data_IF_316748287494
#
_entry.id   IF_316748287494
#
_cell.length_a   1.000
_cell.length_b   1.000
_cell.length_c   1.000
_cell.angle_alpha   90.00
_cell.angle_beta   90.00
_cell.angle_gamma   90.00
#
_symmetry.space_group_name_H-M   'P 1'
#
loop_
_entity.id
_entity.type
_entity.pdbx_description
1 polymer ?
#
# COMPACT_ATOMS: atom_id res chain seq x y z
N UNK A 1 -14.91 -2.96 -12.61
CA UNK A 1 -13.99 -2.37 -13.67
C UNK A 1 -14.07 -4.13 -14.75
N UNK A 2 -14.82 -4.66 -15.43
CA UNK A 2 -14.81 -5.86 -16.49
C UNK A 2 -13.16 -5.79 -17.19
N UNK A 3 -13.39 -7.30 -17.88
CA UNK A 3 -12.36 -7.88 -18.81
C UNK A 3 -11.55 -6.92 -19.99
N UNK A 4 -12.14 -5.61 -20.10
CA UNK A 4 -11.62 -4.38 -20.48
C UNK A 4 -10.48 -4.27 -20.39
N UNK A 5 -10.43 -3.43 -19.41
CA UNK A 5 -9.48 -2.77 -18.27
C UNK A 5 -8.14 -3.49 -18.36
N UNK A 6 -8.78 -4.78 -17.93
CA UNK A 6 -7.29 -6.03 -17.72
C UNK A 6 -6.23 -5.74 -18.79
N UNK A 7 -6.60 -5.65 -20.17
CA UNK A 7 -5.73 -5.51 -21.52
C UNK A 7 -4.53 -4.56 -21.42
N UNK A 8 -5.26 -3.46 -20.99
CA UNK A 8 -4.43 -2.33 -20.23
C UNK A 8 -3.24 -2.24 -19.20
N UNK A 9 -3.08 -3.55 -18.58
CA UNK A 9 -2.59 -3.74 -17.47
C UNK A 9 -0.82 -3.87 -17.63
N UNK A 10 -0.40 -4.09 -18.80
CA UNK A 10 1.14 -3.98 -19.37
C UNK A 10 1.47 -2.63 -19.90
N UNK A 11 0.30 -1.38 -20.03
CA UNK A 11 1.01 -0.61 -20.52
C UNK A 11 0.74 0.48 -19.21
N UNK A 12 0.18 0.21 -18.22
CA UNK A 12 -0.05 1.14 -16.86
C UNK A 12 1.12 0.46 -16.19
N UNK A 13 1.84 -1.10 -15.82
CA UNK A 13 2.86 -1.25 -15.86
C UNK A 13 4.48 -0.39 -16.19
N UNK A 14 4.31 -0.19 -17.44
CA UNK A 14 4.88 0.39 -18.28
C UNK A 14 5.33 1.83 -17.89
N UNK A 15 3.88 2.60 -17.92
CA UNK A 15 3.87 3.75 -17.33
C UNK A 15 4.54 3.77 -15.90
N UNK A 16 3.93 3.18 -14.94
CA UNK A 16 4.55 3.36 -13.35
C UNK A 16 5.82 3.15 -13.32
N UNK A 17 6.72 2.20 -13.88
CA UNK A 17 8.21 2.34 -14.21
C UNK A 17 8.78 3.44 -15.19
N UNK A 18 8.29 4.01 -15.66
CA UNK A 18 9.09 5.26 -16.48
C UNK A 18 9.60 6.34 -16.07
N UNK A 19 10.45 6.66 -15.03
CA UNK A 19 10.95 7.94 -14.72
C UNK A 19 10.45 9.09 -15.48
N UNK A 20 10.66 9.34 -16.54
CA UNK A 20 9.93 10.19 -17.38
C UNK A 20 8.66 10.64 -17.85
N UNK A 21 7.99 10.01 -16.95
CA UNK A 21 6.71 10.54 -16.67
C UNK A 21 6.70 10.95 -15.50
N UNK A 22 5.30 11.83 -15.43
CA UNK A 22 5.14 12.44 -13.97
C UNK A 22 5.08 11.66 -12.93
N UNK A 23 5.33 11.76 -11.66
CA UNK A 23 5.08 11.37 -10.52
C UNK A 23 3.51 10.97 -10.45
N UNK A 24 2.78 12.04 -10.72
CA UNK A 24 0.91 11.62 -10.09
C UNK A 24 0.83 11.27 -11.51
N UNK A 25 0.69 10.87 -12.70
CA UNK A 25 0.75 10.10 -13.67
C UNK A 25 1.46 8.32 -13.17
N UNK A 26 2.18 8.62 -12.67
CA UNK A 26 2.53 7.42 -12.55
C UNK A 26 1.77 6.47 -10.97
N UNK A 27 1.77 7.48 -10.06
CA UNK A 27 0.74 6.65 -8.72
C UNK A 27 -1.01 6.68 -9.39
N UNK A 28 -1.46 7.38 -10.56
CA UNK A 28 -2.41 7.39 -11.31
C UNK A 28 -2.31 5.31 -11.55
N UNK A 29 -1.15 5.40 -12.68
CA UNK A 29 -1.15 3.85 -13.13
C UNK A 29 -1.31 2.94 -12.08
N UNK A 30 -0.58 3.16 -11.08
CA UNK A 30 -0.34 2.31 -9.97
C UNK A 30 -1.44 2.04 -8.94
N UNK A 31 -2.44 2.92 -8.82
CA UNK A 31 -4.16 3.24 -8.67
C UNK A 31 -4.89 2.30 -9.44
N UNK A 32 -4.91 2.63 -10.92
CA UNK A 32 -5.68 1.59 -11.85
C UNK A 32 -5.42 0.35 -11.89
N UNK A 33 -3.73 -0.04 -11.61
CA UNK A 33 -3.28 -1.71 -11.53
C UNK A 33 -3.90 -2.09 -10.09
N UNK A 34 -4.18 -1.59 -8.96
CA UNK A 34 -4.76 -2.10 -7.68
C UNK A 34 -6.59 -2.37 -8.02
N UNK A 35 -6.81 -1.83 -8.78
CA UNK A 35 -8.37 -1.90 -9.11
C UNK A 35 -8.58 -2.23 -10.28
N UNK A 36 -7.94 -3.08 -11.13
CA UNK A 36 -7.78 -4.31 -11.65
C UNK A 36 -8.14 -5.76 -11.03
N UNK A 37 -7.64 -5.50 -9.50
CA UNK A 37 -7.50 -6.55 -8.97
C UNK A 37 -6.53 -7.90 -9.50
N UNK A 38 -7.06 -9.27 -9.85
CA UNK A 38 -6.80 -10.44 -10.55
C UNK A 38 -5.42 -10.07 -11.40
N UNK A 39 -5.71 -9.02 -12.33
CA UNK A 39 -4.97 -8.64 -13.85
C UNK A 39 -4.19 -7.49 -13.70
N UNK A 40 -4.03 -6.91 -12.18
CA UNK A 40 -3.44 -5.94 -11.78
C UNK A 40 -2.08 -6.65 -10.94
N UNK A 41 -2.57 -7.86 -10.13
CA UNK A 41 -1.57 -8.58 -9.02
C UNK A 41 -0.48 -8.65 -9.68
N UNK A 42 0.00 -8.89 -11.12
CA UNK A 42 1.31 -9.70 -12.06
C UNK A 42 2.07 -7.66 -11.31
N UNK A 43 1.49 -7.34 -11.62
CA UNK A 43 2.15 -5.97 -11.24
C UNK A 43 2.57 -5.33 -9.91
N UNK A 44 1.71 -5.92 -8.78
CA UNK A 44 2.21 -5.71 -7.67
C UNK A 44 3.59 -5.10 -6.82
N UNK A 45 5.00 -6.24 -7.56
CA UNK A 45 6.12 -5.94 -6.89
C UNK A 45 6.36 -4.11 -7.66
N UNK A 46 6.01 -3.98 -8.86
CA UNK A 46 6.01 -2.82 -9.33
C UNK A 46 5.34 -1.50 -8.42
N UNK A 47 4.26 -1.59 -8.03
CA UNK A 47 3.49 -1.51 -7.24
C UNK A 47 4.15 -1.00 -5.69
N UNK A 48 4.41 -1.94 -5.33
CA UNK A 48 5.16 -2.01 -3.88
C UNK A 48 6.42 -0.80 -4.11
N UNK A 49 7.33 -1.14 -5.49
CA UNK A 49 8.41 -0.62 -5.40
C UNK A 49 8.41 1.01 -5.95
N UNK A 50 7.04 1.08 -5.96
CA UNK A 50 6.84 2.87 -6.47
C UNK A 50 6.84 3.24 -4.97
N UNK A 51 5.34 2.80 -4.34
CA UNK A 51 5.50 2.86 -2.77
C UNK A 51 6.86 3.31 -1.60
N UNK A 52 7.85 2.31 -2.00
CA UNK A 52 9.51 2.57 -1.20
C UNK A 52 9.88 3.85 -1.99
N UNK A 53 9.93 4.35 -3.23
CA UNK A 53 10.66 5.02 -4.01
C UNK A 53 10.76 6.40 -3.46
N UNK A 54 11.95 6.80 -2.39
CA UNK A 54 11.85 8.26 -1.57
C UNK A 54 12.33 9.33 -2.33
N UNK A 55 12.26 9.41 -3.71
CA UNK A 55 12.77 10.23 -4.82
C UNK A 55 11.20 10.61 -5.55
N UNK A 56 10.07 9.80 -4.84
CA UNK A 56 8.73 10.26 -5.38
C UNK A 56 7.93 11.48 -4.17
N UNK A 57 7.70 11.87 -4.16
CA UNK A 57 6.82 12.75 -3.44
C UNK A 57 6.03 12.19 -2.46
N UNK A 58 5.65 11.95 -1.26
CA UNK A 58 5.61 11.15 -0.12
C UNK A 58 4.13 11.11 -0.72
N UNK A 59 3.32 13.15 -0.58
CA UNK A 59 1.76 13.13 -0.94
C UNK A 59 1.13 12.55 -2.30
N UNK A 60 2.58 11.52 -2.96
CA UNK A 60 1.82 10.99 -4.21
C UNK A 60 1.88 9.84 -4.18
N UNK A 61 2.55 8.95 -3.22
CA UNK A 61 3.30 7.51 -3.37
C UNK A 61 1.54 6.82 -2.40
N UNK A 62 1.25 7.67 -1.52
CA UNK A 62 0.68 7.16 -0.35
C UNK A 62 -0.62 6.57 -0.80
N UNK A 63 -1.45 7.08 -1.65
CA UNK A 63 -2.39 6.24 -2.49
C UNK A 63 -2.25 4.85 -2.83
N UNK A 64 -0.79 4.67 -3.41
CA UNK A 64 -0.17 3.70 -3.76
C UNK A 64 -0.26 2.50 -2.95
N UNK A 65 -0.20 2.35 -1.84
CA UNK A 65 -0.29 1.92 -0.38
C UNK A 65 -2.23 0.66 -0.67
N UNK A 66 -2.68 1.72 -0.72
CA UNK A 66 -4.30 1.57 -0.92
C UNK A 66 -4.26 0.38 -2.01
N UNK A 67 -3.37 0.72 -3.37
CA UNK A 67 -3.77 -0.11 -4.35
C UNK A 67 -3.17 -1.57 -4.25
N UNK A 68 -2.08 -1.93 -3.32
CA UNK A 68 -1.83 -3.29 -2.93
C UNK A 68 -3.19 -3.92 -1.80
N UNK A 69 -3.40 -2.84 -1.14
CA UNK A 69 -4.90 -3.61 -0.34
C UNK A 69 -5.91 -4.08 -1.24
N UNK A 70 -5.70 -2.77 -2.61
CA UNK A 70 -7.26 -3.47 -3.00
C UNK A 70 -6.87 -4.95 -4.05
N UNK A 71 -5.87 -5.32 -4.22
CA UNK A 71 -5.49 -6.15 -5.00
C UNK A 71 -6.09 -7.93 -4.21
N UNK A 72 -6.76 -7.65 -3.21
CA UNK A 72 -7.40 -8.57 -2.53
C UNK A 72 -6.01 -9.93 -1.91
N UNK A 73 -6.72 -11.19 -2.35
CA UNK A 73 -5.98 -12.54 -1.84
C UNK A 73 -4.26 -12.12 -2.28
N UNK A 74 -4.22 -11.80 -3.78
CA UNK A 74 -2.96 -11.47 -4.53
C UNK A 74 -1.93 -10.25 -3.91
N UNK A 75 -3.07 -9.22 -2.92
CA UNK A 75 -1.84 -8.46 -2.09
C UNK A 75 -1.30 -9.14 -0.87
N UNK A 76 -2.13 -9.39 -0.50
CA UNK A 76 -1.70 -10.96 0.78
C UNK A 76 -0.24 -10.95 0.99
N UNK A 77 0.19 -11.58 0.02
CA UNK A 77 1.54 -12.02 0.21
C UNK A 77 2.87 -10.62 0.09
N UNK A 78 2.12 -9.59 0.45
CA UNK A 78 3.37 -8.22 0.52
C UNK A 78 2.81 -7.72 1.61
N UNK A 79 1.64 -8.27 2.63
CA UNK A 79 1.76 -7.93 4.27
C UNK A 79 2.55 -7.74 4.95
N UNK A 80 3.31 -8.51 4.99
CA UNK A 80 4.77 -8.10 5.90
C UNK A 80 5.49 -7.24 5.23
N UNK A 81 5.45 -6.92 4.06
CA UNK A 81 6.57 -5.61 3.47
C UNK A 81 5.17 -4.40 3.82
N UNK A 82 3.93 -4.54 3.67
CA UNK A 82 3.27 -3.28 3.92
C UNK A 82 3.59 -2.96 5.35
N UNK A 83 3.82 -4.58 6.35
CA UNK A 83 3.91 -3.74 7.89
C UNK A 83 5.21 -3.45 8.19
N UNK A 84 6.57 -3.72 7.72
CA UNK A 84 7.39 -2.88 7.56
C UNK A 84 7.25 -1.58 7.67
N UNK A 85 6.70 -0.82 6.32
CA UNK A 85 6.67 0.30 6.18
C UNK A 85 5.38 1.04 6.77
N UNK A 86 4.79 0.42 7.57
CA UNK A 86 3.97 1.24 8.82
C UNK A 86 4.65 1.39 9.88
N UNK A 87 5.68 0.57 10.02
CA UNK A 87 6.79 0.47 11.53
C UNK A 87 8.01 1.42 10.67
N UNK A 88 7.96 1.58 9.71
CA UNK A 88 9.49 2.55 9.41
C UNK A 88 9.08 3.62 9.86
N UNK A 89 9.65 4.45 11.10
CA UNK A 89 9.50 6.00 11.68
C UNK A 89 10.42 6.79 10.25
N UNK A 90 10.73 6.36 9.17
CA UNK A 90 11.44 7.34 8.59
C UNK A 90 10.72 7.69 7.44
N UNK A 91 9.31 6.79 7.04
CA UNK A 91 8.55 7.13 5.86
C UNK A 91 7.29 7.65 6.81
N UNK A 92 7.15 8.42 5.81
CA UNK A 92 5.80 9.61 5.93
C UNK A 92 4.40 9.20 6.80
N UNK A 93 4.32 9.79 7.30
CA UNK A 93 2.90 9.52 8.34
C UNK A 93 1.92 9.15 7.86
N UNK A 94 1.53 9.67 6.44
CA UNK A 94 0.30 9.60 5.96
C UNK A 94 0.91 8.47 5.09
N UNK A 95 1.87 8.21 4.20
CA UNK A 95 2.46 6.37 3.84
C UNK A 95 2.09 5.34 4.65
N UNK A 96 2.28 6.07 5.46
CA UNK A 96 2.18 4.86 7.07
C UNK A 96 0.81 4.59 7.65
N UNK A 97 -0.17 5.52 7.60
CA UNK A 97 -1.73 5.17 7.64
C UNK A 97 -2.39 4.56 6.56
N UNK A 98 -2.02 4.88 5.04
CA UNK A 98 -2.69 4.69 4.25
C UNK A 98 -1.86 2.81 4.02
N UNK A 99 -1.05 2.44 4.44
CA UNK A 99 -0.30 1.04 4.85
C UNK A 99 -1.13 0.48 5.55
N UNK A 100 -1.28 0.83 7.16
CA UNK A 100 -2.43 0.17 7.88
C UNK A 100 -3.33 0.03 7.43
N UNK A 101 -4.11 0.86 6.23
CA UNK A 101 -5.36 0.88 6.03
C UNK A 101 -4.97 -0.57 4.71
N UNK A 102 -4.35 -0.39 3.80
CA UNK A 102 -3.75 -1.10 2.92
C UNK A 102 -4.28 -2.82 3.48
N UNK A 103 -3.27 -3.04 4.73
CA UNK A 103 -3.37 -4.04 5.48
C UNK A 103 -4.60 -4.66 6.09
N UNK A 104 -5.92 -3.75 6.60
CA UNK A 104 -6.99 -3.60 6.78
C UNK A 104 -7.87 -4.25 5.56
N UNK A 105 -7.89 -3.70 4.38
CA UNK A 105 -8.24 -4.24 2.95
C UNK A 105 -7.71 -5.78 3.03
N UNK A 106 -6.61 -6.30 3.42
CA UNK A 106 -6.22 -7.13 2.97
C UNK A 106 -6.57 -8.66 4.16
N UNK A 107 -7.53 -7.88 4.61
CA UNK A 107 -8.64 -9.08 5.55
C UNK A 107 -7.66 -10.12 6.22
N UNK A 108 -8.04 -11.04 6.34
CA UNK A 108 -6.80 -12.41 7.25
C UNK A 108 -5.93 -11.79 7.06
N UNK A 109 -5.13 -11.68 6.20
CA UNK A 109 -3.98 -11.58 5.62
C UNK A 109 -3.03 -9.91 6.62
N UNK A 110 -3.79 -9.42 6.74
CA UNK A 110 -3.55 -8.06 7.37
C UNK A 110 -3.86 -8.27 8.62
N UNK A 111 -5.27 -8.93 9.34
CA UNK A 111 -4.86 -9.60 10.64
C UNK A 111 -4.56 -10.57 11.31
N UNK A 112 -2.94 -11.15 11.35
CA UNK A 112 -2.03 -12.07 11.04
C UNK A 112 -1.12 -10.91 12.05
N UNK A 113 -1.04 -9.57 11.70
CA UNK A 113 -0.36 -8.88 12.57
C UNK A 113 -1.12 -8.22 13.69
N UNK A 114 -2.01 -8.56 14.35
CA UNK A 114 -3.09 -7.95 14.79
C UNK A 114 -2.38 -7.83 16.92
N UNK A 115 -1.55 -9.11 17.11
CA UNK A 115 -0.45 -9.16 18.28
C UNK A 115 0.60 -7.99 17.98
N UNK A 116 0.96 -8.02 17.16
CA UNK A 116 2.13 -6.81 16.81
C UNK A 116 1.41 -5.19 17.10
N UNK A 117 0.17 -5.20 16.44
CA UNK A 117 -0.45 -3.84 16.46
C UNK A 117 -0.96 -3.49 17.90
N UNK A 118 -1.25 -4.61 18.81
CA UNK A 118 -1.97 -4.41 19.83
C UNK A 118 -0.41 -4.01 20.87
N UNK A 119 0.73 -4.84 20.48
CA UNK A 119 1.56 -4.45 21.57
C UNK A 119 2.43 -2.82 21.02
N UNK A 120 1.85 -2.50 19.76
CA UNK A 120 2.57 -1.31 19.49
C UNK A 120 1.38 0.10 20.42
N UNK A 121 0.46 -0.34 20.55
CA UNK A 121 -0.64 0.48 21.42
C UNK A 121 -0.56 0.68 22.42
N UNK A 122 0.24 -0.47 22.95
CA UNK A 122 0.04 -0.24 24.50
C UNK A 122 1.71 0.17 24.73
N UNK A 123 2.54 0.56 23.89
CA UNK A 123 3.89 0.87 24.00
C UNK A 123 4.00 2.10 23.94
N UNK A 124 4.23 2.67 25.29
CA UNK A 124 3.86 4.49 25.23
C UNK A 124 5.15 4.87 24.74
N UNK A 125 6.55 4.44 24.46
CA UNK A 125 7.62 4.79 23.94
C UNK A 125 7.59 4.99 22.32
N UNK A 126 6.53 4.69 21.47
CA UNK A 126 6.34 4.60 20.24
C UNK A 126 5.91 5.87 20.12
N UNK A 127 5.66 6.58 18.56
CA UNK A 127 5.43 7.66 17.64
C UNK A 127 3.89 7.57 18.24
N UNK A 128 2.68 8.78 19.18
CA UNK A 128 1.68 8.73 18.84
C UNK A 128 0.68 8.52 17.81
N UNK A 129 1.41 8.97 16.51
CA UNK A 129 1.15 8.62 15.08
C UNK A 129 0.69 7.11 15.03
N UNK A 130 2.06 6.51 15.15
CA UNK A 130 1.96 4.94 15.28
C UNK A 130 0.51 4.63 15.83
N UNK A 131 -0.11 4.54 16.92
CA UNK A 131 -0.73 4.22 18.28
C UNK A 131 -2.12 4.76 17.53
N UNK A 132 -1.98 5.79 16.57
CA UNK A 132 -3.06 6.37 16.41
C UNK A 132 -3.65 5.69 14.85
N UNK A 133 -2.77 5.26 14.13
CA UNK A 133 -3.05 4.44 13.12
C UNK A 133 -3.44 2.96 13.40
N UNK A 134 -2.68 2.02 14.02
CA UNK A 134 -3.10 1.51 14.91
C UNK A 134 -4.37 0.90 15.63
N UNK A 135 -5.07 1.88 15.83
CA UNK A 135 -6.19 2.17 16.51
C UNK A 135 -7.31 2.42 15.21
N UNK A 136 -6.93 2.89 14.34
CA UNK A 136 -8.13 3.30 13.37
C UNK A 136 -8.45 1.97 12.65
N UNK A 137 -7.37 0.95 12.53
CA UNK A 137 -7.58 -0.51 11.86
C UNK A 137 -8.74 -1.47 12.57
N UNK A 138 -8.67 -1.19 14.49
CA UNK A 138 -9.37 -2.42 15.50
C UNK A 138 -10.32 -1.32 15.42
N UNK A 139 -10.91 -0.22 15.73
CA UNK A 139 -11.90 -0.06 15.68
C UNK A 139 -13.40 -0.49 14.48
N UNK A 140 -13.50 -1.54 14.10
CA UNK A 140 -13.93 -1.47 12.82
C UNK A 140 -14.43 -2.92 13.33
#
# INVERSE_FOLDING_TARGET
>A
MGETGAKYAPELANILNNEKVDEGVRASAAKALGNLGKAGAKYAPDILKFLNNDKVNPHIRDDTAIALGNLGEAGAKYAPELFKIFNNNKVDDEIRSKTAQALGNLGEAGAKFAPEFAEILNNDKLDANIRSYARSLWSI
#
